data_IF_786023354944
#
_entry.id   IF_786023354944
#
_cell.length_a   1.000
_cell.length_b   1.000
_cell.length_c   1.000
_cell.angle_alpha   90.00
_cell.angle_beta   90.00
_cell.angle_gamma   90.00
#
_symmetry.space_group_name_H-M   'P 1'
#
loop_
_entity.id
_entity.type
_entity.pdbx_description
1 polymer ?
#
# COMPACT_ATOMS: atom_id res chain seq x y z
N UNK A 1 -3.01 -11.01 -1.06
CA UNK A 1 -1.47 -10.26 -0.85
C UNK A 1 -0.56 -11.04 -0.78
N UNK A 2 -0.51 -11.91 0.25
CA UNK A 2 0.88 -12.65 0.42
C UNK A 2 1.35 -13.90 -0.37
N UNK A 3 0.26 -14.82 -1.45
CA UNK A 3 -0.07 -15.63 -2.87
C UNK A 3 1.07 -14.46 -3.60
N UNK A 4 0.64 -12.97 -4.10
CA UNK A 4 1.22 -12.42 -4.85
C UNK A 4 3.11 -12.01 -4.62
N UNK A 5 2.96 -11.88 -3.56
CA UNK A 5 4.40 -11.87 -2.86
C UNK A 5 5.57 -12.86 -3.04
N UNK A 6 4.74 -13.78 -2.36
CA UNK A 6 5.73 -15.57 -2.95
C UNK A 6 5.26 -15.62 -4.31
N UNK A 7 4.81 -15.02 -5.45
CA UNK A 7 4.93 -15.37 -6.96
C UNK A 7 6.02 -14.45 -7.34
N UNK A 8 6.19 -13.52 -6.44
CA UNK A 8 7.26 -12.19 -6.84
C UNK A 8 8.69 -12.61 -6.49
N UNK A 9 8.69 -13.58 -5.04
CA UNK A 9 10.02 -13.83 -4.65
C UNK A 9 10.12 -15.49 -5.16
N UNK A 10 9.50 -16.18 -5.78
CA UNK A 10 10.06 -17.21 -6.69
C UNK A 10 10.57 -16.81 -8.04
N UNK A 11 10.09 -15.81 -8.82
CA UNK A 11 10.28 -15.17 -10.19
C UNK A 11 11.82 -15.11 -10.69
N UNK A 12 12.05 -15.67 -11.65
CA UNK A 12 13.68 -15.13 -12.09
C UNK A 12 13.90 -14.08 -12.21
N UNK A 13 13.05 -12.86 -12.28
CA UNK A 13 13.50 -11.16 -12.42
C UNK A 13 14.03 -11.04 -11.21
N UNK A 14 13.20 -11.04 -10.16
CA UNK A 14 12.99 -10.91 -8.80
C UNK A 14 14.22 -11.29 -8.28
N UNK A 15 14.60 -12.84 -8.31
CA UNK A 15 16.13 -13.23 -7.85
C UNK A 15 17.38 -12.88 -8.62
N UNK A 16 17.36 -12.13 -9.90
CA UNK A 16 18.17 -11.75 -10.62
C UNK A 16 18.12 -10.59 -10.47
N UNK A 17 17.43 -9.79 -9.87
CA UNK A 17 17.47 -8.38 -9.88
C UNK A 17 17.95 -8.13 -8.05
N UNK A 18 17.24 -9.01 -7.34
CA UNK A 18 18.06 -9.09 -5.85
C UNK A 18 19.36 -9.23 -5.44
N UNK A 19 19.70 -10.51 -6.63
CA UNK A 19 21.25 -10.41 -6.06
C UNK A 19 22.04 -8.96 -6.35
N UNK A 20 21.86 -8.02 -7.39
CA UNK A 20 22.34 -7.26 -7.87
C UNK A 20 21.99 -6.23 -6.53
N UNK A 21 20.84 -5.94 -6.35
CA UNK A 21 20.75 -5.24 -5.28
C UNK A 21 20.63 -5.81 -3.52
N UNK A 22 21.18 -6.34 -2.96
CA UNK A 22 21.42 -6.93 -2.02
C UNK A 22 20.81 -6.13 -0.54
N UNK A 23 21.40 -5.20 -0.57
CA UNK A 23 20.51 -4.00 0.58
C UNK A 23 19.46 -3.56 0.56
N UNK A 24 18.71 -3.35 -1.06
CA UNK A 24 17.39 -3.14 -0.83
C UNK A 24 16.29 -3.91 0.25
N UNK A 25 15.43 -3.93 0.82
CA UNK A 25 14.17 -4.22 1.40
C UNK A 25 12.67 -3.53 1.00
N UNK A 26 12.16 -4.36 1.26
CA UNK A 26 10.43 -4.08 0.62
C UNK A 26 10.08 -3.38 1.86
N UNK A 27 9.66 -2.14 1.47
CA UNK A 27 9.07 -1.01 2.43
C UNK A 27 7.72 -0.51 2.00
N UNK A 28 6.75 -1.07 1.05
CA UNK A 28 5.13 -0.98 0.37
C UNK A 28 5.01 -2.06 0.05
N UNK A 29 3.68 -2.16 -0.08
CA UNK A 29 2.82 -3.12 -0.59
C UNK A 29 1.72 -2.32 -1.06
N UNK A 30 1.26 -2.63 -2.27
CA UNK A 30 0.60 -1.38 -3.13
C UNK A 30 -0.69 -1.73 -3.62
N UNK A 31 -2.19 -1.83 -3.67
CA UNK A 31 -3.16 -2.08 -4.30
C UNK A 31 -4.40 -0.72 -4.46
N UNK A 32 -4.61 -1.37 -5.83
CA UNK A 32 -6.11 -0.37 -6.45
C UNK A 32 -6.97 -1.42 -7.25
N UNK A 33 -8.12 -1.73 -6.62
CA UNK A 33 -9.20 -2.04 -7.45
C UNK A 33 -9.50 -2.06 -9.06
N UNK A 34 -8.96 -0.84 -9.63
CA UNK A 34 -8.82 -0.73 -10.94
C UNK A 34 -7.99 -1.88 -11.65
N UNK A 35 -6.91 -1.79 -10.91
CA UNK A 35 -6.03 -2.53 -11.50
C UNK A 35 -5.98 -4.01 -11.38
N UNK A 36 -6.59 -4.46 -10.12
CA UNK A 36 -6.65 -5.38 -9.45
C UNK A 36 -5.63 -6.22 -9.14
N UNK A 37 -4.48 -5.53 -8.99
CA UNK A 37 -2.68 -6.11 -9.49
C UNK A 37 -2.04 -5.45 -7.89
N UNK A 38 -1.19 -6.59 -7.43
CA UNK A 38 -0.62 -5.82 -6.46
C UNK A 38 1.22 -5.67 -6.74
N UNK A 39 1.07 -4.20 -6.36
CA UNK A 39 2.56 -3.85 -6.11
C UNK A 39 3.54 -4.02 -5.20
N UNK A 40 4.37 -3.95 -5.22
CA UNK A 40 5.78 -4.31 -4.03
C UNK A 40 6.69 -3.42 -4.43
N UNK A 41 7.25 -2.53 -3.32
CA UNK A 41 8.26 -0.94 -3.31
C UNK A 41 9.04 -1.82 -2.79
N UNK A 42 10.36 -1.49 -3.21
CA UNK A 42 11.43 -2.20 -2.69
C UNK A 42 12.46 -0.53 -2.32
N UNK A 43 12.86 -0.55 -1.46
CA UNK A 43 13.71 0.81 -1.17
C UNK A 43 15.57 0.54 -1.62
N UNK A 44 15.38 1.47 -2.23
CA UNK A 44 17.16 1.32 -3.36
C UNK A 44 18.23 2.13 -2.21
N UNK A 45 18.76 1.87 -0.67
CA UNK A 45 19.49 3.04 -0.09
C UNK A 45 20.77 3.75 -0.57
N UNK A 46 21.67 2.89 -1.58
CA UNK A 46 22.58 3.10 -2.28
C UNK A 46 21.83 4.84 -3.23
N UNK A 47 20.64 4.49 -3.83
CA UNK A 47 20.50 5.08 -4.61
C UNK A 47 19.35 6.15 -4.40
N UNK A 48 19.00 6.47 -3.31
CA UNK A 48 17.63 6.87 -2.46
C UNK A 48 16.21 6.65 -3.58
N UNK A 49 16.33 5.70 -4.30
CA UNK A 49 15.04 5.29 -5.11
C UNK A 49 14.21 4.40 -4.45
N UNK A 50 13.08 4.29 -5.43
CA UNK A 50 12.62 3.35 -5.27
C UNK A 50 12.37 1.96 -6.22
N UNK A 51 12.49 0.40 -6.26
CA UNK A 51 12.19 -0.40 -7.30
C UNK A 51 10.55 -0.63 -7.19
N UNK A 52 10.20 -0.48 -8.05
CA UNK A 52 8.68 -1.54 -8.05
C UNK A 52 8.48 -2.87 -9.01
N UNK A 53 7.50 -3.50 -8.48
CA UNK A 53 7.32 -4.83 -8.88
C UNK A 53 5.76 -4.94 -8.91
N UNK A 54 4.96 -4.95 -10.49
CA UNK A 54 3.87 -5.07 -10.37
C UNK A 54 3.50 -6.72 -10.64
N UNK A 55 2.68 -7.56 -10.17
CA UNK A 55 2.32 -8.85 -9.72
C UNK A 55 1.08 -9.17 -10.46
N UNK A 56 0.91 -8.82 -12.09
CA UNK A 56 -0.06 -9.36 -12.62
C UNK A 56 -0.19 -10.89 -12.87
N UNK A 57 -1.70 -11.68 -13.15
CA UNK A 57 -1.94 -13.10 -12.59
C UNK A 57 -0.88 -14.13 -13.38
N UNK A 58 -0.12 -13.82 -14.11
CA UNK A 58 1.10 -14.77 -15.26
C UNK A 58 2.19 -14.10 -15.33
N UNK A 59 2.19 -12.93 -15.05
CA UNK A 59 3.57 -11.78 -15.47
C UNK A 59 3.44 -10.88 -14.29
N UNK A 60 5.30 -10.81 -14.08
CA UNK A 60 5.65 -9.69 -13.67
C UNK A 60 6.71 -9.09 -14.00
N UNK A 61 5.76 -7.55 -13.77
CA UNK A 61 6.24 -6.35 -14.59
C UNK A 61 7.40 -5.59 -13.34
N UNK A 62 8.60 -4.95 -14.29
CA UNK A 62 8.90 -4.03 -13.55
C UNK A 62 9.37 -2.56 -13.99
N UNK A 63 9.17 -2.00 -12.92
CA UNK A 63 8.67 -1.01 -13.37
C UNK A 63 9.88 0.33 -13.49
N UNK A 64 10.32 1.35 -14.07
CA UNK A 64 11.45 2.36 -13.78
C UNK A 64 11.74 2.33 -12.18
N UNK A 65 12.94 2.77 -11.88
CA UNK A 65 13.26 3.04 -10.95
C UNK A 65 13.02 4.60 -10.55
N UNK A 66 12.06 5.04 -9.35
CA UNK A 66 11.47 5.93 -8.91
C UNK A 66 12.09 7.36 -7.88
N UNK A 67 12.06 7.90 -7.97
CA UNK A 67 12.32 9.15 -6.61
C UNK A 67 11.76 8.92 -5.91
N UNK A 68 11.79 8.79 -4.20
CA UNK A 68 10.76 8.99 -3.40
C UNK A 68 10.75 10.40 -2.91
N UNK A 69 9.05 10.37 -2.80
CA UNK A 69 8.95 11.98 -1.97
C UNK A 69 8.10 11.88 -1.16
N UNK A 70 9.76 12.04 0.15
CA UNK A 70 9.01 12.06 1.53
C UNK A 70 9.26 13.61 1.80
N UNK A 71 8.32 14.31 2.95
CA UNK A 71 8.52 15.10 3.77
C UNK A 71 9.58 15.67 4.37
N UNK A 72 10.23 14.20 5.25
CA UNK A 72 11.45 14.29 6.03
C UNK A 72 12.76 13.40 5.50
N UNK A 73 13.65 13.58 6.28
CA UNK A 73 14.66 12.70 6.12
C UNK A 73 14.54 11.05 6.79
N UNK A 74 13.12 11.03 7.63
CA UNK A 74 13.10 9.83 7.93
C UNK A 74 13.75 8.39 7.46
N UNK A 75 14.17 7.70 8.35
CA UNK A 75 14.70 6.53 7.80
C UNK A 75 13.46 5.58 7.07
N UNK A 76 13.31 5.36 5.73
CA UNK A 76 12.64 4.01 5.46
C UNK A 76 13.04 2.68 5.99
N UNK A 77 12.22 2.26 6.61
CA UNK A 77 11.73 0.76 7.47
C UNK A 77 11.40 -0.23 6.54
N UNK A 78 12.55 -0.95 6.99
CA UNK A 78 11.49 -2.49 6.15
C UNK A 78 10.15 -2.86 6.93
N UNK A 79 9.59 -3.19 5.48
CA UNK A 79 8.32 -4.26 5.78
C UNK A 79 8.46 -5.87 5.87
N UNK A 80 7.75 -5.82 7.31
CA UNK A 80 7.99 -7.55 7.89
C UNK A 80 6.92 -8.23 7.43
N UNK A 81 6.37 -8.61 6.41
CA UNK A 81 5.64 -9.77 6.17
C UNK A 81 4.95 -10.35 7.58
N UNK A 82 5.19 -10.87 8.07
CA UNK A 82 5.50 -11.57 8.98
C UNK A 82 4.99 -11.06 10.36
N UNK A 83 5.26 -10.40 10.51
CA UNK A 83 4.15 -9.08 11.82
C UNK A 83 2.54 -8.71 11.20
N UNK A 84 2.34 -9.05 10.01
CA UNK A 84 1.02 -8.78 9.69
C UNK A 84 -0.12 -10.17 10.15
N UNK A 85 -0.60 -9.48 10.85
CA UNK A 85 -1.74 -10.81 11.81
C UNK A 85 -2.91 -10.04 10.90
N UNK A 86 -3.55 -8.94 10.39
CA UNK A 86 -4.64 -8.76 9.79
C UNK A 86 -4.44 -8.69 8.46
N UNK A 87 -4.81 -9.66 7.31
CA UNK A 87 -4.83 -9.57 5.99
C UNK A 87 -5.69 -8.63 5.60
N UNK A 88 -5.23 -8.46 4.24
CA UNK A 88 -5.94 -7.66 3.41
C UNK A 88 -7.59 -7.71 2.70
N UNK A 89 -8.02 -8.72 3.12
CA UNK A 89 -9.49 -8.95 3.35
C UNK A 89 -10.54 -8.59 4.88
N UNK A 90 -9.41 -8.83 5.31
CA UNK A 90 -9.98 -8.47 6.88
C UNK A 90 -9.77 -6.91 7.35
N UNK A 91 -8.85 -6.25 6.71
CA UNK A 91 -8.36 -4.40 6.65
C UNK A 91 -9.62 -4.30 5.54
N UNK A 92 -9.86 -4.44 4.56
CA UNK A 92 -10.84 -4.50 4.00
C UNK A 92 -12.62 -4.95 5.17
N UNK A 93 -12.33 -5.57 5.37
CA UNK A 93 -13.76 -5.26 6.37
C UNK A 93 -14.03 -4.38 7.32
N UNK A 94 -12.39 -4.42 7.69
CA UNK A 94 -12.77 -3.09 8.55
C UNK A 94 -13.24 -2.08 8.20
N UNK A 95 -12.76 -1.95 6.86
CA UNK A 95 -12.95 -0.71 5.98
C UNK A 95 -14.71 -0.40 6.07
N UNK A 96 -14.98 -1.47 5.19
CA UNK A 96 -16.24 -1.98 4.67
C UNK A 96 -17.38 -1.46 5.70
N UNK A 97 -16.79 -1.86 7.27
CA UNK A 97 -17.89 -1.60 8.12
C UNK A 97 -17.74 -0.18 8.56
N UNK A 98 -16.33 0.85 8.43
CA UNK A 98 -16.65 2.21 9.33
C UNK A 98 -17.54 2.78 7.91
N UNK A 99 -17.33 2.30 6.92
CA UNK A 99 -18.23 3.12 5.59
C UNK A 99 -19.71 2.81 6.04
N UNK A 100 -19.97 1.24 6.09
CA UNK A 100 -21.68 0.81 6.23
C UNK A 100 -22.25 1.63 7.48
N UNK A 101 -20.91 1.95 8.32
CA UNK A 101 -21.69 2.20 9.73
C UNK A 101 -21.83 4.16 9.63
N UNK A 102 -20.82 5.07 8.87
CA UNK A 102 -21.15 6.38 9.00
C UNK A 102 -21.22 6.98 7.81
N UNK A 103 -21.25 5.94 6.71
CA UNK A 103 -21.28 6.65 5.60
C UNK A 103 -21.76 6.12 4.75
N UNK A 104 -23.14 5.60 4.72
CA UNK A 104 -23.95 4.41 4.30
C UNK A 104 -24.58 5.02 2.80
N UNK A 105 -24.80 6.29 2.83
CA UNK A 105 -25.01 6.97 1.60
C UNK A 105 -24.37 6.75 0.32
N UNK A 106 -22.84 6.53 0.75
CA UNK A 106 -21.67 6.79 -0.44
C UNK A 106 -21.49 5.98 -1.08
N UNK A 107 -21.24 5.38 -2.14
CA UNK A 107 -20.74 4.44 -2.89
C UNK A 107 -19.55 4.90 -2.94
N UNK A 108 -19.00 3.20 -3.25
CA UNK A 108 -17.33 3.97 -2.98
C UNK A 108 -16.81 3.72 -4.68
N UNK A 109 -16.09 4.62 -5.28
CA UNK A 109 -15.43 4.75 -6.71
C UNK A 109 -14.66 3.52 -6.85
N UNK A 110 -13.44 3.97 -5.96
CA UNK A 110 -12.35 3.17 -5.76
C UNK A 110 -11.57 3.00 -4.72
N UNK A 111 -10.64 2.21 -4.78
CA UNK A 111 -10.24 1.90 -3.10
C UNK A 111 -8.70 1.38 -3.58
N UNK A 112 -7.90 2.75 -3.02
CA UNK A 112 -6.34 2.64 -2.55
C UNK A 112 -6.13 2.28 -1.34
N UNK A 113 -4.95 1.13 -1.24
CA UNK A 113 -4.85 0.43 0.17
C UNK A 113 -2.80 -0.10 -0.09
N UNK A 114 -2.56 0.45 1.12
CA UNK A 114 -0.80 0.85 1.08
C UNK A 114 -0.56 0.21 2.70
N UNK A 115 -0.22 -1.34 2.57
CA UNK A 115 0.60 -1.54 3.59
C UNK A 115 2.25 -1.15 3.47
N UNK A 116 2.61 -0.41 4.80
CA UNK A 116 3.61 0.43 4.78
C UNK A 116 4.30 1.11 6.43
N UNK A 117 5.44 0.91 6.91
CA UNK A 117 5.64 1.05 7.59
C UNK A 117 5.83 3.43 7.46
N UNK A 118 5.22 3.60 8.73
CA UNK A 118 5.27 5.06 9.02
C UNK A 118 6.01 5.26 10.64
N UNK A 119 5.15 4.92 11.55
CA UNK A 119 5.65 4.84 12.54
C UNK A 119 5.67 3.49 13.35
N UNK A 120 4.43 2.63 12.51
CA UNK A 120 4.27 1.23 12.93
C UNK A 120 3.97 0.92 11.39
N UNK A 121 4.10 -0.31 11.06
CA UNK A 121 3.30 -0.99 10.09
C UNK A 121 2.12 -1.04 10.04
N UNK A 122 1.24 -0.48 8.90
CA UNK A 122 0.04 -0.18 9.12
C UNK A 122 -0.85 -0.49 7.52
N UNK A 123 -1.99 -0.64 7.74
CA UNK A 123 -2.78 -0.43 6.17
C UNK A 123 -3.27 1.15 6.41
N UNK A 124 -2.77 1.76 5.63
CA UNK A 124 -3.32 3.20 5.02
C UNK A 124 -4.28 3.07 3.58
N UNK A 125 -5.27 3.07 4.38
CA UNK A 125 -6.79 2.99 3.29
C UNK A 125 -7.29 3.78 2.56
N UNK A 126 -7.48 4.32 1.57
CA UNK A 126 -8.65 5.29 0.90
C UNK A 126 -9.11 4.88 0.04
N UNK A 127 -11.14 5.35 0.52
CA UNK A 127 -11.57 4.91 -0.48
C UNK A 127 -12.45 6.60 -0.75
N UNK A 128 -12.10 6.64 -2.09
CA UNK A 128 -12.83 7.63 -2.93
C UNK A 128 -14.46 7.43 -3.24
N UNK A 129 -15.14 8.17 -2.62
CA UNK A 129 -16.35 8.21 -2.60
C UNK A 129 -17.25 8.82 -3.78
N UNK A 130 -18.42 8.89 -3.91
CA UNK A 130 -19.06 9.31 -4.81
C UNK A 130 -19.42 10.97 -4.80
N UNK A 131 -19.31 11.29 -2.90
CA UNK A 131 -19.61 12.95 -3.36
C UNK A 131 -18.43 13.58 -3.36
N UNK A 132 -16.78 12.74 -4.17
CA UNK A 132 -15.55 13.17 -4.20
C UNK A 132 -14.91 13.82 -2.76
N UNK A 133 -15.44 13.27 -1.65
CA UNK A 133 -15.11 12.70 -0.46
C UNK A 133 -13.98 11.75 -0.42
N UNK A 134 -12.93 11.63 -0.12
CA UNK A 134 -11.62 10.73 0.37
C UNK A 134 -11.92 10.34 2.13
N UNK A 135 -12.04 9.10 2.22
CA UNK A 135 -12.13 8.64 3.71
C UNK A 135 -10.90 7.72 3.53
N UNK A 136 -9.94 8.18 4.41
CA UNK A 136 -8.92 7.46 4.57
C UNK A 136 -8.82 7.13 6.49
N UNK A 137 -8.31 5.56 6.23
CA UNK A 137 -8.29 4.97 7.11
C UNK A 137 -7.16 4.11 8.00
N UNK A 138 -6.50 4.91 8.89
CA UNK A 138 -4.95 3.96 9.14
C UNK A 138 -5.86 2.71 10.13
N UNK A 139 -4.94 1.28 9.87
CA UNK A 139 -5.41 0.10 10.32
C UNK A 139 -4.13 -0.66 11.09
N UNK A 140 -3.95 -0.66 12.37
CA UNK A 140 -2.62 -1.33 12.74
C UNK A 140 -3.08 -2.68 12.63
N UNK A 141 -1.79 -2.93 11.53
CA UNK A 141 -1.60 -4.36 10.52
C UNK A 141 -1.36 -5.61 11.58
N UNK A 142 -0.92 -5.34 12.91
CA UNK A 142 -1.15 -6.27 13.91
C UNK A 142 -2.15 -6.51 14.55
N UNK A 143 -2.82 -5.30 14.96
CA UNK A 143 -4.10 -5.68 16.08
C UNK A 143 -5.38 -5.20 15.27
N UNK A 144 -5.41 -4.73 14.07
CA UNK A 144 -6.60 -4.69 13.52
C UNK A 144 -7.56 -3.36 14.13
N UNK A 145 -6.47 -2.37 15.16
CA UNK A 145 -7.01 -1.44 15.33
C UNK A 145 -7.41 -0.34 14.65
N UNK A 146 -8.19 1.08 14.55
CA UNK A 146 -8.21 1.93 14.08
C UNK A 146 -7.75 2.86 14.27
N UNK A 147 -6.49 3.36 13.97
CA UNK A 147 -5.21 4.33 14.58
C UNK A 147 -5.87 6.06 13.83
N UNK A 148 -6.69 5.82 12.88
CA UNK A 148 -6.66 7.10 12.79
C UNK A 148 -7.98 7.08 11.65
N UNK A 149 -9.24 7.72 11.22
CA UNK A 149 -9.73 8.18 10.51
C UNK A 149 -10.33 9.82 10.26
N UNK A 150 -10.20 9.69 9.05
CA UNK A 150 -10.42 11.44 8.01
C UNK A 150 -10.91 11.13 7.03
N UNK A 151 -12.16 12.27 6.79
CA UNK A 151 -12.84 12.67 5.58
C UNK A 151 -12.42 13.69 4.75
N UNK A 152 -11.85 13.57 3.73
CA UNK A 152 -11.46 15.31 2.95
C UNK A 152 -12.29 14.86 1.62
N UNK A 153 -12.72 15.98 1.70
CA UNK A 153 -13.31 16.64 -0.15
C UNK A 153 -12.31 16.95 -0.91
N UNK A 154 -11.91 16.52 -2.10
CA UNK A 154 -11.18 16.41 -3.26
C UNK A 154 -11.12 18.08 -3.89
N UNK A 155 -12.58 18.66 -3.69
CA UNK A 155 -12.40 20.08 -4.44
C UNK A 155 -11.36 21.27 -3.40
N UNK A 156 -11.29 20.73 -1.68
CA UNK A 156 -10.62 21.36 -1.07
C UNK A 156 -9.04 21.53 -1.56
N UNK A 157 -8.35 20.45 -2.59
CA UNK A 157 -7.21 20.66 -2.62
C UNK A 157 -6.93 21.54 -4.14
N UNK A 158 -7.61 22.21 -4.63
CA UNK A 158 -8.13 23.19 -6.02
C UNK A 158 -7.89 24.42 -5.74
N UNK A 159 -8.41 24.83 -4.07
CA UNK A 159 -8.50 26.04 -3.25
C UNK A 159 -6.53 26.59 -3.03
N UNK A 160 -5.51 25.88 -2.98
CA UNK A 160 -4.38 26.19 -2.77
C UNK A 160 -3.58 26.17 -4.07
#
# INVERSE_FOLDING_TARGET
MLNSFSKLESSKVYKSWKKKNKDSFLCSCFFTDDENNWQFDFYLPKKDMIKTFVVEDLNIKELADSRIFRNDKSNMKVLNLDDVKIDFDEALKIMDNIKNQKYKSENVLRKIVVLQYIKRQLWNMTFLMSSLNLLNVRIDSESGKVLSENVENIMKFKAS
#
